data_IF_729710767909
#
_entry.id   IF_729710767909
#
_cell.length_a   1.000
_cell.length_b   1.000
_cell.length_c   1.000
_cell.angle_alpha   90.00
_cell.angle_beta   90.00
_cell.angle_gamma   90.00
#
_symmetry.space_group_name_H-M   'P 1'
#
loop_
_entity.id
_entity.type
_entity.pdbx_description
1 polymer ?
#
# COMPACT_ATOMS: atom_id res chain seq x y z
N UNK A 1 35.45 45.81 40.38
CA UNK A 1 35.48 44.09 40.16
C UNK A 1 33.52 44.34 40.51
N UNK A 2 32.82 42.71 39.81
CA UNK A 2 33.20 42.38 38.61
C UNK A 2 31.42 41.60 38.85
N UNK A 3 31.10 42.00 37.26
CA UNK A 3 30.72 41.34 36.26
C UNK A 3 29.78 40.61 35.96
N UNK A 4 28.57 40.98 35.24
CA UNK A 4 28.05 40.07 34.31
C UNK A 4 26.84 39.53 34.52
N UNK A 5 25.49 39.93 34.23
CA UNK A 5 24.43 39.15 33.92
C UNK A 5 24.70 37.27 33.15
N UNK A 6 24.51 36.35 33.79
CA UNK A 6 24.55 34.77 33.47
C UNK A 6 23.19 34.97 32.34
N UNK A 7 23.65 34.66 31.12
CA UNK A 7 22.60 34.30 29.79
C UNK A 7 22.27 32.34 30.20
N UNK A 8 21.40 31.94 30.85
CA UNK A 8 21.60 30.32 31.06
C UNK A 8 21.16 30.08 29.56
N UNK A 9 22.11 29.87 28.67
CA UNK A 9 22.17 28.90 27.54
C UNK A 9 21.30 27.28 27.30
N UNK A 10 20.10 27.09 26.74
CA UNK A 10 19.90 25.61 26.13
C UNK A 10 19.25 24.71 26.64
N UNK A 11 17.67 25.75 26.56
CA UNK A 11 16.93 24.81 26.29
C UNK A 11 17.03 23.87 25.14
N UNK A 12 17.21 22.40 25.10
CA UNK A 12 17.29 21.54 23.97
C UNK A 12 15.43 21.36 23.77
N UNK A 13 14.90 22.56 23.16
CA UNK A 13 14.03 21.75 22.37
C UNK A 13 14.68 21.27 21.01
N UNK A 14 13.82 20.00 21.11
CA UNK A 14 14.28 19.11 19.87
C UNK A 14 13.75 19.93 18.72
N UNK A 15 15.25 19.94 17.75
CA UNK A 15 15.07 20.13 16.83
C UNK A 15 14.03 19.72 15.92
N UNK A 16 12.84 20.45 15.82
CA UNK A 16 11.71 20.22 15.07
C UNK A 16 12.22 20.17 13.36
N UNK A 17 12.47 19.49 13.02
CA UNK A 17 12.97 18.76 11.45
C UNK A 17 11.74 19.14 11.00
N UNK A 18 11.98 20.67 9.75
CA UNK A 18 11.00 20.40 9.17
C UNK A 18 10.63 19.89 7.90
N UNK A 19 9.97 19.35 7.30
CA UNK A 19 10.14 18.54 5.87
C UNK A 19 9.12 19.31 5.14
N UNK A 20 9.37 19.58 3.95
CA UNK A 20 8.78 20.42 2.50
C UNK A 20 7.82 18.83 2.21
N UNK A 21 6.91 19.19 1.23
CA UNK A 21 6.15 18.07 0.44
C UNK A 21 7.04 17.34 -0.52
N UNK A 22 8.11 17.82 -0.61
CA UNK A 22 9.27 16.99 -1.43
C UNK A 22 10.07 15.77 -0.41
N UNK A 23 10.21 16.00 0.54
CA UNK A 23 10.85 15.11 1.97
C UNK A 23 11.89 16.04 2.18
N UNK A 24 12.35 16.91 1.73
CA UNK A 24 13.56 17.74 1.78
C UNK A 24 13.64 18.47 3.08
N UNK A 25 14.64 18.55 3.81
CA UNK A 25 14.65 18.68 5.47
C UNK A 25 14.67 20.37 5.43
N UNK A 26 13.79 21.44 5.41
CA UNK A 26 13.68 22.47 5.49
C UNK A 26 13.83 23.34 6.64
N UNK A 27 14.68 24.66 7.02
CA UNK A 27 15.04 25.22 8.20
C UNK A 27 13.89 26.04 8.92
N UNK A 28 12.82 26.37 8.62
CA UNK A 28 11.67 27.04 8.91
C UNK A 28 10.10 25.83 8.65
N UNK A 29 9.47 26.49 9.62
CA UNK A 29 8.24 25.94 9.42
C UNK A 29 7.45 26.21 8.31
N UNK A 30 7.31 27.92 8.39
CA UNK A 30 6.96 28.74 7.43
C UNK A 30 7.35 27.83 5.89
N UNK A 31 8.56 27.22 5.77
CA UNK A 31 9.01 26.64 4.19
C UNK A 31 8.35 25.17 4.10
N UNK A 32 7.94 24.68 5.34
CA UNK A 32 7.49 23.69 5.05
C UNK A 32 6.11 23.55 4.73
N UNK A 33 5.65 24.81 5.19
CA UNK A 33 4.13 25.26 4.56
C UNK A 33 3.83 26.05 3.53
N UNK A 34 4.87 26.71 2.86
CA UNK A 34 4.64 27.52 1.86
C UNK A 34 4.08 26.57 0.38
N UNK A 35 2.86 27.32 0.59
CA UNK A 35 2.09 26.51 -0.62
C UNK A 35 3.43 27.02 -2.22
N UNK A 36 4.17 25.80 -2.47
CA UNK A 36 4.58 25.69 -3.36
C UNK A 36 3.30 25.46 -4.88
N UNK A 37 2.89 26.35 -5.82
CA UNK A 37 1.61 26.24 -6.52
C UNK A 37 1.78 24.93 -7.36
N UNK A 38 2.77 24.50 -7.58
CA UNK A 38 3.58 23.28 -8.17
C UNK A 38 3.51 21.77 -7.25
N UNK A 39 2.68 21.48 -6.02
CA UNK A 39 2.97 20.33 -4.99
C UNK A 39 1.99 19.96 -5.98
N UNK A 40 2.67 18.75 -6.97
CA UNK A 40 1.99 17.49 -7.42
C UNK A 40 3.33 16.11 -7.31
N UNK A 41 3.61 16.06 -6.86
CA UNK A 41 4.28 14.78 -6.45
C UNK A 41 4.23 13.90 -5.30
N UNK A 42 2.75 13.97 -4.70
CA UNK A 42 2.13 13.12 -4.33
C UNK A 42 2.29 12.06 -4.80
N UNK A 43 2.48 10.45 -4.52
CA UNK A 43 3.17 9.78 -5.34
C UNK A 43 1.39 8.99 -5.35
N UNK A 44 0.58 9.60 -6.47
CA UNK A 44 -0.96 8.86 -6.96
C UNK A 44 -1.11 7.89 -7.34
N UNK A 45 0.11 6.84 -7.30
CA UNK A 45 0.13 5.39 -7.44
C UNK A 45 1.68 4.75 -6.96
N UNK A 46 1.63 3.56 -5.86
CA UNK A 46 2.45 2.91 -5.46
C UNK A 46 2.34 1.13 -5.10
N UNK A 47 3.36 0.59 -5.90
CA UNK A 47 3.51 -0.80 -6.10
C UNK A 47 3.29 -1.40 -5.04
N UNK A 48 2.13 -2.07 -4.31
CA UNK A 48 2.21 -3.42 -3.41
C UNK A 48 2.18 -4.89 -3.50
N UNK A 49 3.61 -5.24 -3.28
CA UNK A 49 3.71 -6.25 -3.22
C UNK A 49 3.06 -7.63 -2.36
N UNK A 50 2.47 -8.47 -2.68
CA UNK A 50 1.40 -9.39 -2.00
C UNK A 50 1.70 -10.77 -2.55
N UNK A 51 2.00 -11.95 -1.40
CA UNK A 51 1.39 -13.31 -1.39
C UNK A 51 0.54 -13.84 -0.84
N UNK A 52 0.04 -14.43 -1.89
CA UNK A 52 -1.21 -15.34 -1.34
C UNK A 52 -0.67 -16.59 -1.30
N UNK A 53 -1.46 -17.52 -0.65
CA UNK A 53 -0.98 -19.07 -0.44
C UNK A 53 -2.05 -19.71 0.16
N UNK A 54 -2.55 -20.59 0.06
CA UNK A 54 -3.65 -21.81 0.47
C UNK A 54 -3.01 -23.06 1.07
N UNK A 55 -1.83 -22.90 0.57
CA UNK A 55 -1.45 -24.80 0.96
C UNK A 55 -0.56 -25.35 -0.79
N UNK A 56 -1.62 -25.35 -1.55
CA UNK A 56 -1.45 -25.73 -2.62
C UNK A 56 -0.81 -25.09 -3.76
N UNK A 57 -1.35 -23.59 -3.60
CA UNK A 57 -1.27 -22.49 -4.46
C UNK A 57 -0.36 -21.52 -4.20
N UNK A 58 0.55 -20.79 -4.92
CA UNK A 58 1.09 -19.84 -4.13
C UNK A 58 0.78 -18.49 -5.33
N UNK A 59 0.26 -17.50 -4.95
CA UNK A 59 -0.24 -15.96 -6.15
C UNK A 59 0.92 -15.36 -6.00
N UNK A 60 1.88 -15.06 -6.81
CA UNK A 60 2.50 -13.68 -7.00
C UNK A 60 1.47 -12.59 -7.05
N UNK A 61 1.44 -11.53 -6.77
CA UNK A 61 0.56 -10.20 -6.37
C UNK A 61 1.34 -9.14 -6.56
N UNK A 62 1.52 -7.99 -7.79
CA UNK A 62 1.84 -6.88 -7.44
C UNK A 62 0.57 -5.87 -7.84
N UNK A 63 -0.12 -5.20 -6.94
CA UNK A 63 -1.43 -4.29 -6.57
C UNK A 63 -0.82 -2.99 -6.78
N UNK A 64 -1.51 -2.30 -7.36
CA UNK A 64 -0.88 -0.71 -7.93
C UNK A 64 -2.18 0.28 -6.62
N UNK A 65 -1.75 0.69 -5.87
CA UNK A 65 -2.45 1.59 -5.00
C UNK A 65 -2.45 3.06 -4.47
N UNK A 66 -3.34 3.70 -4.20
CA UNK A 66 -3.58 5.10 -4.01
C UNK A 66 -2.96 5.45 -2.35
N UNK A 67 -1.60 5.68 -2.27
CA UNK A 67 -1.44 5.78 -0.76
C UNK A 67 -1.96 6.90 0.15
N UNK A 68 -2.68 8.00 -0.52
CA UNK A 68 -2.99 8.73 -0.10
C UNK A 68 -4.45 9.19 0.22
N UNK A 69 -5.15 7.48 0.47
CA UNK A 69 -6.29 6.60 1.18
C UNK A 69 -6.28 5.78 1.74
N UNK A 70 -7.25 5.66 2.83
CA UNK A 70 -7.49 4.60 4.04
C UNK A 70 -8.69 4.10 3.95
N UNK A 71 -9.31 3.06 3.23
CA UNK A 71 -8.33 1.85 3.21
C UNK A 71 -7.56 2.27 1.97
N UNK A 72 -6.73 1.76 1.46
CA UNK A 72 -5.74 1.92 0.34
C UNK A 72 -6.42 1.50 -0.80
N UNK A 73 -7.01 2.34 -1.81
CA UNK A 73 -8.04 2.20 -3.03
C UNK A 73 -6.89 1.35 -4.15
N UNK A 74 -7.02 0.71 -4.14
CA UNK A 74 -6.23 -0.25 -5.59
C UNK A 74 -6.64 0.37 -6.83
N UNK A 75 -5.77 0.88 -7.78
CA UNK A 75 -5.65 1.87 -8.85
C UNK A 75 -5.79 0.42 -10.18
N UNK A 76 -4.89 -0.87 -9.65
CA UNK A 76 -4.78 -1.56 -10.97
C UNK A 76 -3.87 -3.00 -10.03
N UNK A 77 -2.64 -3.11 -11.32
CA UNK A 77 -1.86 -4.17 -10.94
C UNK A 77 -2.13 -5.59 -11.62
N UNK A 78 -1.31 -6.80 -10.82
CA UNK A 78 -1.22 -7.67 -11.70
C UNK A 78 -1.28 -9.04 -10.89
N UNK A 79 -1.64 -10.35 -10.58
CA UNK A 79 -1.22 -11.38 -10.20
C UNK A 79 -0.84 -12.28 -11.51
N UNK A 80 0.66 -12.12 -11.17
CA UNK A 80 1.58 -12.54 -12.36
C UNK A 80 2.14 -14.02 -12.70
N UNK A 81 1.64 -15.01 -11.56
CA UNK A 81 1.94 -16.66 -11.47
C UNK A 81 0.95 -17.38 -10.37
N UNK A 82 1.45 -18.33 -10.29
CA UNK A 82 0.75 -19.63 -9.53
C UNK A 82 -0.77 -19.80 -9.81
N UNK A 83 -1.56 -18.70 -10.97
CA UNK A 83 -2.83 -19.19 -10.82
C UNK A 83 -2.76 -19.36 -12.76
N UNK A 84 -4.24 -20.00 -13.03
CA UNK A 84 -3.90 -20.87 -14.30
C UNK A 84 -4.80 -19.67 -14.96
N UNK A 85 -3.77 -19.66 -15.91
CA UNK A 85 -3.99 -18.39 -17.16
C UNK A 85 -3.43 -17.11 -16.81
N UNK A 86 -2.64 -17.03 -15.79
CA UNK A 86 -2.24 -15.80 -15.74
C UNK A 86 -0.79 -15.19 -16.83
N UNK A 87 -1.01 -13.86 -16.66
CA UNK A 87 -1.60 -13.01 -15.90
C UNK A 87 -2.72 -12.59 -15.50
N UNK A 88 -3.02 -12.04 -14.51
CA UNK A 88 -4.25 -11.52 -14.06
C UNK A 88 -4.34 -10.10 -14.14
N UNK A 89 -5.33 -8.96 -14.55
CA UNK A 89 -4.83 -7.67 -14.28
C UNK A 89 -5.85 -7.13 -13.38
N UNK A 90 -5.39 -6.57 -12.47
CA UNK A 90 -5.82 -6.17 -10.74
C UNK A 90 -7.02 -5.01 -11.53
N UNK A 91 -8.49 -5.36 -11.56
CA UNK A 91 -9.28 -3.87 -12.32
C UNK A 91 -9.93 -3.19 -10.77
N UNK A 92 -9.23 -3.22 -9.72
CA UNK A 92 -9.78 -2.67 -8.59
C UNK A 92 -9.96 -3.17 -7.43
N UNK A 93 -10.10 -2.79 -6.00
CA UNK A 93 -10.17 -3.22 -5.13
C UNK A 93 -9.90 -2.32 -3.78
N UNK A 94 -9.44 -2.70 -2.71
CA UNK A 94 -8.80 -1.68 -1.74
C UNK A 94 -8.05 -2.94 -0.89
N UNK A 95 -7.21 -2.03 0.26
CA UNK A 95 -6.44 -3.18 1.04
C UNK A 95 -6.40 -2.03 2.23
N UNK A 96 -6.52 -2.36 3.45
CA UNK A 96 -6.55 -1.76 4.62
C UNK A 96 -6.58 -2.85 5.97
N UNK A 97 -8.16 -2.42 7.04
CA UNK A 97 -8.16 -3.66 7.70
C UNK A 97 -8.99 -4.83 7.15
N UNK A 98 -9.28 -4.66 6.16
CA UNK A 98 -9.83 -6.02 5.28
C UNK A 98 -9.19 -5.65 3.75
N UNK A 99 -8.94 -7.08 2.75
CA UNK A 99 -8.47 -6.59 1.59
C UNK A 99 -9.84 -7.28 0.55
N UNK A 100 -9.32 -6.65 -0.19
CA UNK A 100 -10.74 -6.92 -1.69
C UNK A 100 -9.61 -6.84 -2.70
N UNK A 101 -9.22 -8.01 -3.84
CA UNK A 101 -8.99 -7.32 -4.90
C UNK A 101 -9.55 -8.15 -5.85
N UNK A 102 -10.00 -7.23 -6.64
CA UNK A 102 -10.91 -7.64 -8.30
C UNK A 102 -9.98 -8.01 -9.24
N UNK A 103 -9.96 -9.10 -9.99
CA UNK A 103 -8.84 -8.99 -10.91
C UNK A 103 -9.44 -9.93 -12.68
N UNK A 104 -9.36 -9.60 -13.50
CA UNK A 104 -9.73 -10.43 -15.12
C UNK A 104 -8.56 -10.61 -15.72
N UNK A 105 -8.54 -12.00 -16.13
CA UNK A 105 -7.70 -12.74 -16.62
C UNK A 105 -7.18 -11.86 -18.52
N UNK A 106 -5.83 -11.80 -18.34
CA UNK A 106 -5.66 -11.48 -19.66
C UNK A 106 -5.98 -11.82 -21.01
N UNK A 107 -5.48 -13.18 -20.45
CA UNK A 107 -5.57 -13.78 -22.00
C UNK A 107 -6.87 -14.96 -22.23
N UNK A 108 -6.78 -15.70 -23.57
CA UNK A 108 -8.44 -16.54 -23.62
C UNK A 108 -7.75 -18.22 -23.41
N UNK A 109 -8.78 -18.63 -22.81
CA UNK A 109 -8.69 -19.92 -21.99
C UNK A 109 -9.89 -20.77 -21.08
N UNK A 110 -9.64 -21.70 -20.73
CA UNK A 110 -10.86 -22.70 -20.06
C UNK A 110 -10.49 -22.53 -18.93
N UNK A 111 -9.64 -21.87 -18.09
CA UNK A 111 -9.87 -21.03 -16.93
C UNK A 111 -10.96 -20.40 -16.55
N UNK A 112 -11.62 -19.83 -15.24
CA UNK A 112 -11.95 -18.72 -15.08
C UNK A 112 -11.56 -17.48 -15.69
N UNK A 113 -12.73 -16.64 -15.80
CA UNK A 113 -12.29 -15.28 -16.61
C UNK A 113 -12.09 -14.03 -15.29
N UNK A 114 -12.79 -14.25 -14.26
CA UNK A 114 -12.55 -13.62 -12.99
C UNK A 114 -11.85 -14.09 -11.51
N UNK A 115 -11.61 -13.22 -10.90
CA UNK A 115 -11.59 -13.65 -9.68
C UNK A 115 -11.27 -12.67 -8.58
N UNK A 116 -12.01 -13.08 -7.33
CA UNK A 116 -12.31 -11.99 -6.05
C UNK A 116 -11.35 -12.74 -4.98
N UNK A 117 -10.18 -12.03 -4.23
CA UNK A 117 -9.52 -11.80 -3.25
C UNK A 117 -10.30 -10.95 -2.31
N UNK A 118 -10.53 -11.66 -1.08
CA UNK A 118 -11.29 -10.75 0.04
C UNK A 118 -10.67 -11.66 1.64
N UNK A 119 -10.21 -11.04 2.35
CA UNK A 119 -9.62 -11.51 3.88
C UNK A 119 -9.54 -9.86 4.35
N UNK A 120 -9.54 -10.83 5.71
CA UNK A 120 -9.39 -9.85 7.14
C UNK A 120 -8.39 -9.79 7.47
N UNK A 121 -7.93 -8.47 8.24
CA UNK A 121 -5.81 -8.16 8.64
C UNK A 121 -5.91 -9.17 9.65
N UNK A 122 -4.42 -9.53 10.01
CA UNK A 122 -4.27 -10.31 11.41
C UNK A 122 -2.86 -10.18 11.13
N UNK A 123 -2.46 -10.38 12.79
CA UNK A 123 -0.53 -9.80 13.00
C UNK A 123 -0.27 -11.18 13.24
N UNK A 124 1.18 -11.65 12.73
CA UNK A 124 1.88 -10.68 11.99
C UNK A 124 0.96 -9.76 10.33
N UNK A 125 1.49 -8.99 10.05
CA UNK A 125 0.84 -8.27 8.88
C UNK A 125 0.30 -9.19 8.10
N UNK A 126 -0.79 -9.67 7.87
CA UNK A 126 -1.65 -10.54 6.61
C UNK A 126 -2.93 -10.15 6.65
N UNK A 127 -3.50 -11.42 5.95
CA UNK A 127 -4.70 -11.02 5.38
C UNK A 127 -5.27 -12.59 5.14
N UNK A 128 -6.38 -13.28 6.70
CA UNK A 128 -6.54 -14.20 6.48
C UNK A 128 -8.08 -14.70 5.94
N UNK A 129 -8.31 -15.77 4.75
CA UNK A 129 -9.59 -14.69 4.02
C UNK A 129 -9.90 -16.10 2.60
N UNK A 130 -10.81 -15.82 1.88
CA UNK A 130 -11.12 -16.23 0.75
C UNK A 130 -10.81 -15.99 -0.39
N UNK A 131 -10.73 -16.25 -1.36
CA UNK A 131 -10.94 -16.40 -2.82
C UNK A 131 -11.98 -17.32 -3.91
N UNK A 132 -12.67 -16.67 -4.68
CA UNK A 132 -13.40 -17.53 -5.90
C UNK A 132 -13.20 -16.89 -7.24
N UNK A 133 -13.56 -17.66 -7.90
CA UNK A 133 -14.08 -17.53 -9.53
C UNK A 133 -15.06 -16.85 -9.74
N UNK A 134 -15.42 -16.47 -11.30
CA UNK A 134 -16.53 -15.96 -12.02
C UNK A 134 -17.60 -15.34 -10.72
N UNK A 135 -17.35 -14.15 -10.07
CA UNK A 135 -18.70 -13.99 -9.17
C UNK A 135 -18.26 -14.43 -7.93
N UNK A 136 -18.07 -15.68 -7.50
CA UNK A 136 -17.40 -16.11 -6.56
C UNK A 136 -16.31 -15.80 -5.55
N UNK A 137 -16.50 -15.09 -3.95
CA UNK A 137 -15.38 -15.04 -3.27
C UNK A 137 -15.14 -15.70 -2.19
N UNK A 138 -15.53 -16.85 -1.99
CA UNK A 138 -15.78 -17.82 -0.62
C UNK A 138 -15.32 -19.67 -0.65
N UNK A 139 -14.66 -19.74 -1.79
CA UNK A 139 -14.33 -20.82 -2.78
C UNK A 139 -13.36 -21.29 -2.12
N UNK A 140 -12.30 -20.79 -1.78
CA UNK A 140 -10.95 -21.58 -1.41
C UNK A 140 -10.14 -20.29 0.18
N UNK A 141 -9.52 -20.96 0.84
CA UNK A 141 -9.35 -20.61 1.92
C UNK A 141 -8.11 -19.98 1.74
N UNK A 142 -7.33 -18.80 1.82
CA UNK A 142 -6.03 -18.33 1.85
C UNK A 142 -5.51 -17.80 2.94
N UNK A 143 -4.16 -17.07 2.86
CA UNK A 143 -3.26 -16.31 3.48
C UNK A 143 -2.89 -15.51 2.73
N UNK A 144 -2.71 -14.18 2.94
CA UNK A 144 -2.52 -13.05 1.78
C UNK A 144 -1.19 -12.52 3.04
N UNK A 145 0.45 -12.16 2.06
CA UNK A 145 1.29 -11.68 2.97
C UNK A 145 1.88 -10.86 2.16
N UNK A 146 2.56 -8.97 2.96
CA UNK A 146 3.00 -8.53 2.46
C UNK A 146 4.43 -9.09 1.97
N UNK A 147 5.25 -8.66 1.31
CA UNK A 147 6.34 -9.22 0.34
C UNK A 147 7.37 -7.51 0.64
N UNK A 148 8.00 -7.55 1.47
CA UNK A 148 8.91 -6.42 1.36
C UNK A 148 10.35 -6.24 0.99
#
# INVERSE_FOLDING_TARGET
MSTQARKGKGQTRGEHRFHNPQGAEVKTRDEAFAAQRDVSAEALTVDCKLELNNGSVTFAITAKVNPNTHPFVVTGGQITSGICGAPWDITGGFIGDTIRLNAKRSGQGSCASTITVVGEFQNPPSYRGTYGFDGASSSFKHTTRYLC
#
